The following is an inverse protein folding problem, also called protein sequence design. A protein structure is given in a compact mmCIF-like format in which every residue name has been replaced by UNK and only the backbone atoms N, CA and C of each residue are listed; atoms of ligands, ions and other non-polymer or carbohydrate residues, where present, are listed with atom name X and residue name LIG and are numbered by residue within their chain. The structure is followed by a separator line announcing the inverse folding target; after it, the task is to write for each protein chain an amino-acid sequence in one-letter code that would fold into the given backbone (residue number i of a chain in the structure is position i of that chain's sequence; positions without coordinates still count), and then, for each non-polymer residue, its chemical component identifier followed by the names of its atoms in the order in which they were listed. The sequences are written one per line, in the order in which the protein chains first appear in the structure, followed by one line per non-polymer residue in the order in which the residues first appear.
data_IF_339160166673
#
_entry.id   IF_339160166673
#
_cell.length_a   1.000
_cell.length_b   1.000
_cell.length_c   1.000
_cell.angle_alpha   90.00
_cell.angle_beta   90.00
_cell.angle_gamma   90.00
#
_symmetry.space_group_name_H-M   'P 1'
#
loop_
_entity.id
_entity.type
_entity.pdbx_description
1 polymer ?
#
# COMPACT_ATOMS: atom_id res chain seq x y z
N UNK A 1 -38.08 13.16 -17.97
CA UNK A 1 -37.11 14.21 -17.11
C UNK A 1 -35.66 12.99 -17.28
N UNK A 2 -34.96 13.57 -17.50
CA UNK A 2 -33.27 12.91 -17.12
C UNK A 2 -32.41 13.29 -17.88
N UNK A 3 -32.45 15.03 -18.51
CA UNK A 3 -31.14 15.54 -18.98
C UNK A 3 -30.08 16.39 -17.62
N UNK A 4 -31.02 16.54 -16.61
CA UNK A 4 -30.26 17.84 -15.63
C UNK A 4 -29.16 16.72 -14.82
N UNK A 5 -28.79 15.40 -14.48
CA UNK A 5 -28.50 15.03 -13.96
C UNK A 5 -26.65 15.37 -14.48
N UNK A 6 -26.63 14.88 -16.10
CA UNK A 6 -25.31 14.90 -16.48
C UNK A 6 -24.38 15.96 -16.56
N UNK A 7 -25.12 17.35 -16.75
CA UNK A 7 -24.90 18.39 -16.96
C UNK A 7 -24.27 18.93 -15.80
N UNK A 8 -25.10 18.54 -14.61
CA UNK A 8 -24.47 19.10 -12.85
C UNK A 8 -23.31 18.39 -12.49
N UNK A 9 -23.07 16.69 -12.94
CA UNK A 9 -21.92 16.22 -12.86
C UNK A 9 -20.36 16.87 -13.41
N UNK A 10 -20.89 17.05 -14.74
CA UNK A 10 -19.60 17.31 -15.61
C UNK A 10 -18.82 18.73 -15.08
N UNK A 11 -19.91 19.60 -14.85
CA UNK A 11 -19.28 21.21 -14.19
C UNK A 11 -18.93 20.98 -12.64
N UNK A 12 -19.70 20.56 -11.80
CA UNK A 12 -18.41 20.23 -10.44
C UNK A 12 -17.71 18.91 -10.74
N UNK A 13 -17.13 18.07 -11.47
CA UNK A 13 -16.08 17.25 -11.56
C UNK A 13 -15.72 17.53 -13.04
N UNK A 14 -14.88 18.98 -12.99
CA UNK A 14 -14.09 19.48 -14.16
C UNK A 14 -13.07 18.51 -14.60
N UNK A 15 -13.19 18.02 -15.73
CA UNK A 15 -11.92 17.26 -16.44
C UNK A 15 -10.88 17.18 -15.67
N UNK A 16 -10.51 16.19 -14.94
CA UNK A 16 -9.34 15.82 -14.46
C UNK A 16 -8.61 16.07 -15.56
N UNK A 17 -7.32 16.77 -15.61
CA UNK A 17 -6.21 16.72 -16.04
C UNK A 17 -5.67 15.70 -16.45
N UNK A 18 -5.60 15.48 -18.15
CA UNK A 18 -4.75 13.84 -18.02
C UNK A 18 -3.66 13.95 -17.21
N UNK A 19 -3.43 12.77 -16.39
CA UNK A 19 -2.14 12.81 -15.31
C UNK A 19 -1.06 12.69 -16.27
N UNK A 20 -0.31 13.59 -15.84
CA UNK A 20 1.08 13.69 -17.03
C UNK A 20 1.40 12.03 -16.65
N UNK A 21 2.31 11.62 -17.51
CA UNK A 21 2.33 10.21 -17.55
C UNK A 21 3.68 10.18 -16.51
N UNK A 22 3.63 9.68 -15.17
CA UNK A 22 4.27 9.52 -14.57
C UNK A 22 5.85 9.04 -15.12
N UNK A 23 6.71 10.08 -14.49
CA UNK A 23 8.33 9.84 -15.28
C UNK A 23 8.97 8.35 -14.82
N UNK A 24 8.56 7.50 -15.67
CA UNK A 24 9.09 6.08 -15.45
C UNK A 24 10.22 6.06 -14.67
N UNK A 25 10.02 5.74 -13.11
CA UNK A 25 11.55 5.41 -12.58
C UNK A 25 11.75 4.12 -13.11
N UNK A 26 13.59 4.80 -13.51
CA UNK A 26 14.19 4.24 -13.78
C UNK A 26 14.11 2.63 -13.53
N UNK A 27 14.26 1.71 -14.06
CA UNK A 27 14.26 -0.33 -13.88
C UNK A 27 15.00 0.04 -12.58
N UNK A 28 14.64 -0.51 -11.29
CA UNK A 28 15.59 -0.89 -10.05
C UNK A 28 16.69 -1.53 -10.79
N UNK A 29 17.64 -1.25 -9.61
CA UNK A 29 19.40 -2.12 -10.53
C UNK A 29 19.25 -3.39 -10.19
N UNK A 30 19.02 -4.24 -10.76
CA UNK A 30 18.55 -6.02 -10.44
C UNK A 30 20.84 -6.50 -9.76
N UNK A 31 20.81 -6.19 -8.55
CA UNK A 31 22.28 -6.81 -8.18
C UNK A 31 22.55 -8.38 -8.59
N UNK A 32 24.11 -8.52 -9.29
CA UNK A 32 24.04 -9.27 -9.89
C UNK A 32 23.69 -10.58 -8.84
N UNK A 33 24.09 -10.96 -7.37
CA UNK A 33 23.86 -12.12 -6.62
C UNK A 33 22.34 -12.28 -6.26
N UNK A 34 21.30 -11.27 -7.05
CA UNK A 34 20.26 -11.68 -6.79
C UNK A 34 19.40 -11.77 -7.69
N UNK A 35 19.48 -12.57 -8.85
CA UNK A 35 18.54 -11.96 -10.45
C UNK A 35 17.13 -12.32 -10.03
N UNK A 36 16.75 -11.30 -10.75
CA UNK A 36 14.66 -11.94 -10.31
C UNK A 36 14.35 -12.99 -11.17
N UNK A 37 13.41 -13.69 -10.82
CA UNK A 37 12.47 -14.64 -11.11
C UNK A 37 11.26 -14.84 -11.28
N UNK A 38 10.49 -15.36 -11.57
CA UNK A 38 9.05 -15.48 -11.33
C UNK A 38 8.72 -16.25 -10.11
N UNK A 39 9.68 -17.09 -10.03
CA UNK A 39 9.30 -18.45 -8.86
C UNK A 39 9.69 -17.40 -7.76
N UNK A 40 10.89 -17.00 -7.94
CA UNK A 40 11.28 -16.00 -6.22
C UNK A 40 9.99 -14.72 -6.30
N UNK A 41 9.67 -13.65 -6.84
CA UNK A 41 8.90 -13.12 -7.06
C UNK A 41 7.76 -13.43 -6.32
N UNK A 42 7.19 -14.33 -6.78
CA UNK A 42 5.95 -14.96 -6.52
C UNK A 42 6.07 -15.73 -4.52
N UNK A 43 7.66 -16.63 -4.51
CA UNK A 43 7.78 -16.90 -3.26
C UNK A 43 7.94 -15.40 -2.16
N UNK A 44 8.34 -14.86 -2.77
CA UNK A 44 8.73 -13.32 -1.81
C UNK A 44 7.13 -12.59 -1.91
N UNK A 45 6.37 -12.73 -2.63
CA UNK A 45 5.31 -12.54 -2.77
C UNK A 45 4.41 -13.24 -1.28
N UNK A 46 4.42 -14.71 -1.03
CA UNK A 46 3.85 -15.37 -0.19
C UNK A 46 4.11 -15.06 1.09
N UNK A 47 5.93 -14.97 1.34
CA UNK A 47 6.57 -15.05 2.55
C UNK A 47 6.34 -13.36 3.13
N UNK A 48 5.58 -12.95 2.51
CA UNK A 48 5.44 -10.76 2.41
C UNK A 48 4.20 -11.11 3.27
N UNK A 49 3.50 -12.16 3.62
CA UNK A 49 1.54 -12.01 3.96
C UNK A 49 2.17 -12.98 5.36
N UNK A 50 3.13 -13.80 4.92
CA UNK A 50 2.95 -15.21 6.05
C UNK A 50 3.84 -14.32 7.48
N UNK A 51 3.07 -15.04 8.32
CA UNK A 51 3.91 -14.32 9.75
C UNK A 51 4.93 -15.41 10.16
N UNK A 52 5.29 -16.39 9.73
CA UNK A 52 6.50 -17.44 9.58
C UNK A 52 7.47 -17.51 9.64
N UNK A 53 7.87 -15.95 9.36
CA UNK A 53 9.35 -15.30 9.40
C UNK A 53 9.57 -14.34 10.88
N UNK A 54 7.96 -14.28 11.46
CA UNK A 54 8.46 -13.91 13.10
C UNK A 54 8.86 -15.19 13.76
N UNK A 55 9.70 -14.57 14.50
CA UNK A 55 10.01 -15.40 15.62
C UNK A 55 8.76 -15.92 17.09
N UNK A 56 7.98 -15.52 16.95
CA UNK A 56 6.35 -15.80 17.68
C UNK A 56 5.36 -16.12 16.48
N UNK A 57 5.66 -16.52 14.97
CA UNK A 57 4.53 -16.79 13.87
C UNK A 57 3.12 -15.82 14.35
N UNK A 58 3.20 -15.00 14.53
CA UNK A 58 1.96 -13.65 14.72
C UNK A 58 2.36 -12.63 13.72
N UNK A 59 3.54 -11.76 13.49
CA UNK A 59 3.51 -11.17 12.02
C UNK A 59 4.11 -11.33 11.08
N UNK A 60 3.37 -11.22 10.14
CA UNK A 60 3.82 -11.14 8.59
C UNK A 60 4.69 -9.61 8.29
N UNK A 61 4.94 -9.36 6.91
CA UNK A 61 5.68 -7.78 6.89
C UNK A 61 4.02 -7.05 6.28
N UNK A 62 3.18 -7.63 5.74
CA UNK A 62 1.81 -6.90 5.40
C UNK A 62 1.12 -6.68 6.73
N UNK A 63 1.81 -6.90 7.96
CA UNK A 63 0.89 -6.25 8.94
C UNK A 63 1.24 -4.94 9.13
N UNK A 64 2.77 -4.37 9.24
CA UNK A 64 3.32 -2.89 9.84
C UNK A 64 2.94 -2.18 7.99
N UNK A 65 2.99 -3.32 6.49
CA UNK A 65 3.57 -2.45 5.54
C UNK A 65 1.88 -2.92 4.67
N UNK A 66 1.63 -2.15 4.82
CA UNK A 66 -0.47 -2.77 4.67
C UNK A 66 -0.23 -2.20 2.96
N UNK A 67 -1.01 -3.30 1.76
CA UNK A 67 -0.85 -2.86 0.62
C UNK A 67 -2.29 -1.49 0.32
N UNK A 68 -3.15 -1.71 1.10
CA UNK A 68 -4.33 -0.84 1.55
C UNK A 68 -3.74 0.69 1.77
N UNK A 69 -2.91 0.68 2.81
CA UNK A 69 -1.75 1.83 3.04
C UNK A 69 -0.56 2.54 2.55
N UNK A 70 -0.54 2.16 1.48
CA UNK A 70 0.51 1.82 0.30
C UNK A 70 2.18 1.81 0.47
N UNK A 71 1.82 0.16 1.21
CA UNK A 71 3.20 -0.30 2.05
C UNK A 71 3.63 -0.04 3.52
N UNK A 72 2.66 0.77 4.20
CA UNK A 72 3.13 1.24 5.42
C UNK A 72 1.97 1.39 6.27
N UNK A 73 2.41 1.52 7.47
CA UNK A 73 1.66 1.39 8.73
C UNK A 73 0.83 2.91 9.09
N UNK A 74 0.93 3.75 8.13
CA UNK A 74 -0.40 4.66 8.66
C UNK A 74 -0.23 5.64 9.88
N UNK A 75 0.83 5.35 10.64
CA UNK A 75 1.42 5.61 12.00
C UNK A 75 2.36 6.33 11.95
N UNK A 76 3.10 7.04 12.86
CA UNK A 76 4.08 7.40 13.44
C UNK A 76 5.05 6.12 13.40
N UNK A 77 4.44 5.62 14.94
CA UNK A 77 5.41 4.36 15.34
C UNK A 77 4.35 2.94 14.93
N UNK A 78 4.64 2.06 14.62
CA UNK A 78 4.49 0.51 14.39
C UNK A 78 4.53 0.26 15.67
N UNK A 79 3.33 -0.82 15.72
CA UNK A 79 2.83 -1.71 16.66
C UNK A 79 3.35 -3.30 16.24
N UNK A 80 4.22 -3.80 16.99
CA UNK A 80 4.69 -5.03 16.71
C UNK A 80 3.95 -6.00 17.47
N UNK A 81 4.62 -7.23 18.26
CA UNK A 81 4.11 -7.94 18.94
C UNK A 81 2.95 -7.95 20.03
N UNK A 82 1.65 -8.57 19.97
CA UNK A 82 0.54 -8.60 20.23
C UNK A 82 -0.50 -6.77 19.92
N UNK A 83 0.03 -6.55 18.85
CA UNK A 83 -0.57 -5.44 18.07
C UNK A 83 -1.93 -5.89 17.31
N UNK A 84 -3.14 -5.83 16.96
CA UNK A 84 -3.99 -6.28 15.94
C UNK A 84 -4.80 -5.08 15.97
N UNK A 85 -5.74 -4.99 13.93
CA UNK A 85 -5.78 -3.72 13.64
C UNK A 85 -4.74 -3.81 12.60
N UNK A 86 -5.25 -2.55 11.41
CA UNK A 86 -4.69 -1.92 10.81
C UNK A 86 -4.51 -0.52 10.60
N UNK A 87 -3.27 0.06 10.19
CA UNK A 87 -2.78 1.53 10.28
C UNK A 87 -3.41 2.22 11.64
N UNK A 88 -3.87 3.03 11.68
CA UNK A 88 -4.32 4.20 12.97
C UNK A 88 -5.71 3.31 13.91
N UNK A 89 -6.04 2.59 13.54
CA UNK A 89 -7.03 1.54 13.98
C UNK A 89 -6.61 0.44 15.09
N UNK A 90 -5.82 0.32 14.82
CA UNK A 90 -4.48 -0.77 15.51
C UNK A 90 -4.64 -0.31 16.77
N UNK A 91 -4.82 -1.85 17.27
CA UNK A 91 -4.60 -1.53 19.54
C UNK A 91 -3.53 -2.61 20.10
N UNK A 92 -2.95 -2.23 21.40
CA UNK A 92 -2.59 -3.20 21.75
C UNK A 92 -0.93 -3.52 21.36
N UNK A 93 -0.24 -4.47 21.88
CA UNK A 93 1.12 -4.73 21.34
C UNK A 93 2.37 -3.68 21.54
N UNK A 94 3.40 -4.03 21.33
CA UNK A 94 5.04 -3.47 21.33
C UNK A 94 5.00 -1.98 20.52
N UNK A 95 4.94 -1.05 20.81
CA UNK A 95 5.22 -0.13 20.04
C UNK A 95 6.96 0.24 19.95
N UNK A 96 7.56 -0.04 18.41
CA UNK A 96 8.69 -0.17 17.87
C UNK A 96 9.03 1.37 17.99
N UNK A 97 9.95 1.20 18.54
CA UNK A 97 11.02 2.75 18.83
C UNK A 97 11.64 3.23 17.25
N UNK A 98 11.43 2.39 16.12
CA UNK A 98 12.18 2.61 15.43
C UNK A 98 10.71 3.45 13.93
N UNK A 99 11.09 4.82 13.68
CA UNK A 99 10.44 5.18 12.76
C UNK A 99 10.74 5.26 11.30
N UNK A 100 9.11 4.52 10.58
CA UNK A 100 10.11 4.18 8.98
C UNK A 100 9.93 6.09 8.34
N UNK A 101 10.74 6.07 7.65
CA UNK A 101 10.76 7.52 7.05
C UNK A 101 9.00 8.15 6.37
N UNK A 102 8.17 7.39 6.28
CA UNK A 102 7.02 7.93 5.54
C UNK A 102 6.50 8.95 6.82
N UNK A 103 6.79 8.59 7.95
CA UNK A 103 6.31 9.62 9.18
C UNK A 103 6.66 10.70 9.29
N UNK A 104 7.18 11.51 8.28
CA UNK A 104 7.91 13.46 8.16
C UNK A 104 7.59 14.03 7.30
N UNK A 105 7.77 14.01 6.10
CA UNK A 105 7.46 14.62 5.67
C UNK A 105 5.52 14.94 5.08
N UNK A 106 5.39 16.15 5.57
CA UNK A 106 4.19 16.59 4.81
C UNK A 106 2.81 16.74 4.55
N UNK A 107 1.36 17.14 4.82
CA UNK A 107 0.80 16.81 5.02
C UNK A 107 0.04 17.26 3.25
N UNK A 108 0.54 17.55 2.25
CA UNK A 108 0.51 18.44 1.09
C UNK A 108 -0.11 17.02 0.23
N UNK A 109 0.58 15.92 -0.12
CA UNK A 109 0.31 15.22 -1.19
C UNK A 109 -0.57 14.03 -1.17
N UNK A 110 -1.11 14.30 0.54
CA UNK A 110 -2.16 12.62 0.80
C UNK A 110 -3.84 13.04 -0.53
N UNK A 111 -3.85 13.78 -1.13
CA UNK A 111 -4.73 13.52 -2.47
C UNK A 111 -4.85 13.08 -3.68
N UNK A 112 -3.15 12.81 -3.83
CA UNK A 112 -2.86 12.22 -5.63
C UNK A 112 -2.56 11.06 -5.76
N UNK A 113 -2.36 10.00 -4.69
CA UNK A 113 -1.62 9.01 -4.59
C UNK A 113 -2.50 7.50 -4.41
N UNK A 114 -3.74 7.84 -3.60
CA UNK A 114 -4.67 6.81 -3.38
C UNK A 114 -6.01 6.04 -4.33
N UNK A 115 -5.43 6.55 -5.44
CA UNK A 115 -6.55 6.05 -6.34
C UNK A 115 -5.82 5.12 -7.86
N UNK A 116 -4.97 5.22 -7.51
CA UNK A 116 -3.82 4.48 -8.74
C UNK A 116 -3.59 2.90 -8.35
N UNK A 117 -3.46 2.75 -7.45
CA UNK A 117 -3.00 1.15 -6.78
C UNK A 117 -4.24 -0.14 -6.75
N UNK A 118 -5.32 1.37 -6.48
CA UNK A 118 -7.02 0.18 -7.12
C UNK A 118 -7.07 -0.14 -8.39
N UNK A 119 -6.32 0.51 -9.32
CA UNK A 119 -7.45 0.31 -10.74
C UNK A 119 -6.71 -1.10 -11.41
N UNK A 120 -5.27 -1.72 -11.29
CA UNK A 120 -4.67 -2.60 -11.57
C UNK A 120 -4.54 -3.53 -10.77
N UNK A 121 -5.74 -3.68 -9.42
CA UNK A 121 -5.15 -5.11 -8.65
C UNK A 121 -7.15 -5.49 -8.68
N UNK A 122 -8.04 -4.42 -9.00
CA UNK A 122 -9.23 -5.23 -9.70
C UNK A 122 -9.88 -6.14 -10.38
N UNK A 123 -8.49 -5.89 -11.01
CA UNK A 123 -9.40 -7.09 -12.78
C UNK A 123 -8.88 -8.44 -12.76
N UNK A 124 -8.49 -9.03 -11.74
CA UNK A 124 -8.00 -10.67 -11.29
C UNK A 124 -8.13 -10.91 -10.21
N UNK A 125 -8.84 -11.80 -9.46
CA UNK A 125 -8.70 -12.83 -8.87
C UNK A 125 -8.21 -13.08 -7.68
N UNK A 126 -8.43 -12.08 -6.38
CA UNK A 126 -8.46 -12.50 -5.16
C UNK A 126 -9.33 -13.47 -4.08
N UNK A 127 -8.95 -14.76 -4.50
CA UNK A 127 -9.73 -15.85 -3.38
C UNK A 127 -9.88 -15.68 -2.07
N UNK A 128 -10.81 -15.01 -1.94
CA UNK A 128 -11.17 -14.56 -0.18
C UNK A 128 -10.88 -16.08 0.47
N UNK A 129 -9.46 -15.87 1.62
CA UNK A 129 -9.37 -16.86 2.79
C UNK A 129 -9.90 -16.30 3.67
#
# INVERSE_FOLDING_TARGET
MGQLTSTILSKFFGKLPPRKPEKVLSAMPIGGNNPVSAEKEELGRLLYFDPILSGDNTISCAHCHHPDLGFTDNRALSMGRGGSGIGKDRKGGQVLRRVHPQSGILPIITFSFGMVVQRTWTSGFFPQI
#
